data_IF_129418416902
#
_entry.id   IF_129418416902
#
_cell.length_a   1.000
_cell.length_b   1.000
_cell.length_c   1.000
_cell.angle_alpha   90.00
_cell.angle_beta   90.00
_cell.angle_gamma   90.00
#
_symmetry.space_group_name_H-M   'P 1'
#
loop_
_entity.id
_entity.type
_entity.pdbx_description
1 polymer ?
#
# COMPACT_ATOMS: atom_id res chain seq x y z
N UNK A 1 -24.54 -10.03 -10.90
CA UNK A 1 -23.75 -10.83 -11.29
C UNK A 1 -22.43 -11.96 -11.31
N UNK A 2 -21.84 -11.96 -10.21
CA UNK A 2 -21.18 -13.08 -10.32
C UNK A 2 -21.97 -14.60 -9.44
N UNK A 3 -22.72 -14.52 -8.99
CA UNK A 3 -23.64 -15.22 -8.74
C UNK A 3 -24.77 -16.22 -9.73
N UNK A 4 -25.18 -14.78 -11.35
CA UNK A 4 -25.57 -15.19 -11.88
C UNK A 4 -24.33 -16.04 -13.20
N UNK A 5 -23.22 -15.62 -13.01
CA UNK A 5 -22.45 -16.02 -14.07
C UNK A 5 -21.57 -17.76 -13.35
N UNK A 6 -21.40 -17.37 -12.18
CA UNK A 6 -20.57 -19.21 -11.36
C UNK A 6 -21.42 -19.16 -10.23
N UNK A 7 -22.41 -18.90 -9.95
CA UNK A 7 -23.19 -19.55 -8.24
C UNK A 7 -22.72 -18.74 -7.13
N UNK A 8 -21.34 -18.05 -7.27
CA UNK A 8 -20.99 -17.39 -6.18
C UNK A 8 -21.52 -16.78 -5.55
N UNK A 9 -21.70 -16.58 -4.58
CA UNK A 9 -21.85 -15.08 -3.70
C UNK A 9 -20.85 -14.46 -2.67
N UNK A 10 -19.72 -14.39 -3.28
CA UNK A 10 -19.01 -13.95 -2.02
C UNK A 10 -19.07 -13.27 -0.90
N UNK A 11 -19.22 -13.02 0.47
CA UNK A 11 -19.98 -12.07 1.54
C UNK A 11 -18.76 -11.39 1.56
N UNK A 12 -18.36 -10.33 0.76
CA UNK A 12 -16.65 -9.54 0.30
C UNK A 12 -17.14 -8.57 1.64
N UNK A 13 -18.21 -8.16 2.54
CA UNK A 13 -18.12 -7.34 3.91
C UNK A 13 -18.24 -8.06 5.17
N UNK A 14 -18.85 -9.24 5.11
CA UNK A 14 -19.21 -10.15 6.24
C UNK A 14 -17.73 -11.15 6.73
N UNK A 15 -17.20 -11.42 5.48
CA UNK A 15 -16.12 -12.09 6.04
C UNK A 15 -14.65 -11.42 6.03
N UNK A 16 -14.02 -11.72 7.27
CA UNK A 16 -12.58 -10.65 6.97
C UNK A 16 -11.52 -10.68 6.71
N UNK A 17 -11.24 -12.07 5.78
CA UNK A 17 -10.08 -12.91 4.50
C UNK A 17 -11.24 -11.73 3.46
N UNK A 18 -12.19 -11.82 3.05
CA UNK A 18 -12.84 -11.32 1.68
C UNK A 18 -12.63 -9.86 1.97
N UNK A 19 -13.37 -9.35 2.97
CA UNK A 19 -13.26 -8.05 3.05
C UNK A 19 -11.48 -7.03 2.68
N UNK A 20 -10.70 -7.83 3.52
CA UNK A 20 -9.07 -7.90 3.08
C UNK A 20 -8.84 -7.61 1.95
N UNK A 21 -9.22 -8.68 0.84
CA UNK A 21 -9.03 -9.16 -0.15
C UNK A 21 -9.63 -8.49 -1.30
N UNK A 22 -10.85 -7.69 -0.91
CA UNK A 22 -11.62 -6.41 -1.50
C UNK A 22 -10.74 -5.10 -1.20
N UNK A 23 -10.88 -4.62 -0.33
CA UNK A 23 -10.00 -3.66 0.09
C UNK A 23 -8.32 -3.64 -0.93
N UNK A 24 -7.55 -5.05 -0.63
CA UNK A 24 -6.03 -4.80 -1.66
C UNK A 24 -6.34 -4.83 -3.40
N UNK A 25 -7.83 -5.40 -3.79
CA UNK A 25 -7.74 -5.43 -4.91
C UNK A 25 -8.39 -4.25 -5.61
N UNK A 26 -9.44 -3.67 -4.71
CA UNK A 26 -9.67 -2.09 -5.17
C UNK A 26 -8.54 -1.14 -5.15
N UNK A 27 -7.40 -1.01 -3.85
CA UNK A 27 -6.41 -0.07 -3.72
C UNK A 27 -5.45 -0.67 -5.10
N UNK A 28 -4.90 -1.69 -5.02
CA UNK A 28 -4.12 -2.11 -6.17
C UNK A 28 -4.20 -1.28 -7.56
N UNK A 29 -6.15 -1.22 -7.89
CA UNK A 29 -6.44 -0.84 -9.10
C UNK A 29 -6.58 0.50 -8.96
N UNK A 30 -6.70 1.21 -7.98
CA UNK A 30 -6.22 2.68 -7.56
C UNK A 30 -4.79 3.29 -7.90
N UNK A 31 -3.67 1.97 -7.30
CA UNK A 31 -2.77 2.64 -7.16
C UNK A 31 -1.74 2.24 -8.73
N UNK A 32 -2.00 0.94 -9.75
CA UNK A 32 -1.35 0.81 -10.57
C UNK A 32 -0.91 1.49 -11.50
N UNK A 33 -2.09 2.69 -11.86
CA UNK A 33 -1.72 3.52 -12.75
C UNK A 33 -0.73 4.64 -12.40
N UNK A 34 -0.65 4.95 -10.97
CA UNK A 34 0.36 5.97 -10.37
C UNK A 34 1.61 5.26 -10.56
N UNK A 35 1.89 3.61 -10.38
CA UNK A 35 3.28 2.90 -10.20
C UNK A 35 3.92 2.54 -11.84
N UNK A 36 2.74 2.95 -12.29
CA UNK A 36 2.85 2.71 -14.07
C UNK A 36 3.47 3.59 -14.54
N UNK A 37 3.03 4.92 -14.48
CA UNK A 37 3.52 6.28 -15.16
C UNK A 37 4.91 6.67 -14.44
N UNK A 38 5.48 6.21 -13.25
CA UNK A 38 6.51 6.17 -12.62
C UNK A 38 7.66 5.32 -13.02
N UNK A 39 7.01 3.80 -13.72
CA UNK A 39 8.05 2.80 -14.25
C UNK A 39 8.16 3.36 -15.32
N UNK A 40 7.63 4.31 -16.24
CA UNK A 40 7.42 4.50 -17.80
C UNK A 40 8.77 5.67 -17.33
N UNK A 41 8.56 6.92 -16.66
CA UNK A 41 9.55 7.62 -16.64
C UNK A 41 10.93 6.94 -15.92
N UNK A 42 11.04 6.01 -15.38
CA UNK A 42 12.24 5.55 -14.77
C UNK A 42 13.14 4.81 -16.07
N UNK A 43 12.48 3.96 -16.75
CA UNK A 43 12.74 3.03 -17.65
C UNK A 43 13.35 3.82 -18.81
N UNK A 44 12.86 5.04 -19.13
CA UNK A 44 13.48 6.28 -20.26
C UNK A 44 14.97 6.15 -19.69
N UNK A 45 15.27 6.33 -18.07
CA UNK A 45 16.39 6.50 -17.96
C UNK A 45 17.85 5.30 -18.55
N UNK A 46 17.12 4.20 -18.70
CA UNK A 46 17.81 3.08 -18.87
C UNK A 46 18.66 3.01 -20.61
N UNK A 47 20.30 3.49 -20.86
CA UNK A 47 20.00 3.46 -22.36
C UNK A 47 19.74 2.23 -23.01
N UNK A 48 19.26 2.18 -24.15
CA UNK A 48 19.03 1.21 -25.35
C UNK A 48 19.77 0.21 -25.46
N UNK A 49 21.06 0.58 -25.82
CA UNK A 49 22.84 -0.31 -25.82
C UNK A 49 22.88 -1.30 -25.04
N UNK A 50 22.04 -1.38 -23.58
CA UNK A 50 22.25 -2.36 -23.01
C UNK A 50 21.56 -3.55 -23.42
N UNK A 51 20.17 -3.09 -23.76
CA UNK A 51 19.47 -3.88 -24.64
C UNK A 51 19.99 -4.47 -25.96
N UNK A 52 20.57 -3.66 -26.89
CA UNK A 52 21.04 -4.07 -27.74
C UNK A 52 22.32 -5.08 -27.68
N UNK A 53 23.19 -4.63 -26.67
CA UNK A 53 24.92 -5.46 -26.41
C UNK A 53 23.69 -6.99 -25.79
N UNK A 54 22.95 -7.23 -24.79
CA UNK A 54 22.08 -8.24 -24.48
C UNK A 54 21.29 -8.99 -25.88
N UNK A 55 21.18 -8.80 -27.06
CA UNK A 55 20.36 -9.25 -27.89
C UNK A 55 21.66 -10.33 -28.74
N UNK A 56 22.59 -9.35 -28.85
CA UNK A 56 23.97 -10.02 -29.52
C UNK A 56 24.68 -11.29 -28.47
N UNK A 57 24.47 -10.85 -27.15
CA UNK A 57 24.52 -12.01 -26.23
C UNK A 57 23.87 -13.15 -26.25
N UNK A 58 22.50 -12.85 -27.24
CA UNK A 58 21.52 -14.08 -27.04
C UNK A 58 20.29 -14.22 -26.18
N UNK A 59 20.36 -12.80 -25.41
CA UNK A 59 19.10 -13.02 -23.71
C UNK A 59 17.94 -12.77 -24.82
N UNK A 60 16.87 -13.73 -24.09
CA UNK A 60 15.35 -13.13 -24.43
C UNK A 60 14.81 -12.43 -23.44
N UNK A 61 13.99 -11.70 -23.71
CA UNK A 61 12.83 -10.37 -22.88
C UNK A 61 12.85 -11.00 -21.23
N UNK A 62 12.85 -12.21 -21.04
CA UNK A 62 12.85 -12.68 -19.11
C UNK A 62 14.07 -12.34 -18.85
N UNK A 63 15.13 -12.56 -19.37
CA UNK A 63 16.80 -12.54 -19.35
C UNK A 63 16.77 -11.16 -18.69
N UNK A 64 16.28 -10.08 -19.83
CA UNK A 64 16.62 -9.08 -19.95
C UNK A 64 15.81 -8.43 -18.58
N UNK A 65 15.01 -8.34 -18.68
CA UNK A 65 13.80 -8.05 -17.67
C UNK A 65 14.49 -8.28 -15.91
N UNK A 66 14.90 -9.62 -15.79
CA UNK A 66 15.60 -9.69 -14.25
C UNK A 66 16.95 -9.62 -14.46
N UNK A 67 18.00 -9.09 -15.27
CA UNK A 67 19.09 -9.06 -15.26
C UNK A 67 19.26 -7.40 -15.46
N UNK A 68 18.92 -6.60 -16.10
CA UNK A 68 18.92 -5.31 -16.84
C UNK A 68 18.24 -4.49 -16.26
N UNK A 69 16.76 -4.81 -16.52
CA UNK A 69 15.42 -3.69 -16.23
C UNK A 69 15.44 -3.64 -14.81
N UNK A 70 14.93 -4.74 -13.97
CA UNK A 70 15.06 -4.64 -12.45
C UNK A 70 16.41 -4.60 -11.57
N UNK A 71 16.95 -4.46 -12.05
CA UNK A 71 18.48 -4.56 -10.96
C UNK A 71 18.39 -2.79 -11.58
N UNK A 72 18.36 -2.16 -12.18
CA UNK A 72 18.61 -0.67 -12.56
C UNK A 72 17.88 -0.15 -12.14
N UNK A 73 16.72 -0.58 -12.36
CA UNK A 73 15.39 0.11 -11.54
C UNK A 73 15.23 0.16 -10.19
N UNK A 74 15.86 -1.05 -9.33
CA UNK A 74 15.45 -1.02 -8.03
C UNK A 74 15.97 0.15 -7.27
N UNK A 75 17.29 0.94 -7.61
CA UNK A 75 18.48 1.88 -6.91
C UNK A 75 17.19 3.35 -7.29
N UNK A 76 16.78 3.76 -8.10
CA UNK A 76 15.69 4.63 -7.98
C UNK A 76 13.86 4.19 -7.90
N UNK A 77 13.51 3.61 -7.60
CA UNK A 77 12.35 2.84 -7.22
C UNK A 77 12.35 2.69 -5.70
N UNK A 78 13.36 2.32 -5.44
CA UNK A 78 13.12 2.07 -3.53
C UNK A 78 12.88 3.10 -2.87
N UNK A 79 13.21 4.46 -2.98
CA UNK A 79 12.39 5.85 -2.25
C UNK A 79 11.33 5.77 -2.66
N UNK A 80 10.65 5.65 -3.50
CA UNK A 80 9.50 5.72 -4.37
C UNK A 80 8.64 4.71 -3.27
N UNK A 81 9.00 3.32 -3.13
CA UNK A 81 8.07 1.91 -3.18
C UNK A 81 8.12 2.13 -1.62
N UNK A 82 8.91 3.17 -0.67
CA UNK A 82 9.09 3.36 0.48
C UNK A 82 7.83 4.45 1.31
N UNK A 83 8.27 5.53 -0.07
CA UNK A 83 6.87 6.67 -0.02
C UNK A 83 5.66 6.53 -0.02
N UNK A 84 5.60 5.06 -1.36
CA UNK A 84 3.91 4.19 -1.46
C UNK A 84 3.62 3.61 0.01
N UNK A 85 4.53 2.93 0.28
CA UNK A 85 4.15 2.04 1.58
C UNK A 85 3.22 3.10 2.86
N UNK A 86 4.54 4.44 3.11
CA UNK A 86 3.96 5.21 4.26
C UNK A 86 2.77 5.57 3.52
N UNK A 87 2.63 6.00 2.42
CA UNK A 87 1.19 6.66 1.91
C UNK A 87 -0.13 5.10 2.21
N UNK A 88 0.44 4.19 1.88
CA UNK A 88 -0.54 3.24 2.09
C UNK A 88 -1.11 2.84 3.92
N UNK A 89 -0.08 2.71 4.71
CA UNK A 89 -0.07 3.06 6.02
C UNK A 89 -0.85 3.57 6.52
N UNK A 90 -1.41 5.07 6.38
CA UNK A 90 -2.21 6.22 6.37
C UNK A 90 -3.35 6.18 5.72
N UNK A 91 -3.64 4.95 5.08
CA UNK A 91 -5.00 5.39 3.65
C UNK A 91 -6.46 5.03 4.35
N UNK A 92 -6.41 6.53 5.01
CA UNK A 92 -7.77 6.36 5.78
C UNK A 92 -8.77 6.11 4.89
N UNK A 93 -9.11 7.44 3.64
CA UNK A 93 -9.51 7.18 2.95
C UNK A 93 -10.20 6.25 2.55
N UNK A 94 -9.41 5.26 1.96
CA UNK A 94 -9.64 4.18 1.23
C UNK A 94 -10.34 3.06 1.97
N UNK A 95 -10.16 2.75 3.62
CA UNK A 95 -10.76 2.10 4.37
C UNK A 95 -12.26 2.54 4.92
N UNK A 96 -12.19 3.90 5.21
CA UNK A 96 -13.18 4.58 5.50
C UNK A 96 -14.89 4.31 4.83
N UNK A 97 -14.53 4.86 3.51
CA UNK A 97 -15.47 4.97 2.31
C UNK A 97 -15.48 3.48 1.97
N UNK A 98 -15.08 2.78 2.07
CA UNK A 98 -14.96 1.06 1.42
C UNK A 98 -15.46 0.43 1.95
N UNK A 99 -15.07 0.32 3.65
CA UNK A 99 -15.41 -0.98 4.73
C UNK A 99 -16.06 -0.19 5.47
N UNK A 100 -15.69 0.95 5.49
CA UNK A 100 -15.75 1.79 6.98
C UNK A 100 -15.19 0.64 8.27
N UNK A 101 -14.01 0.40 7.99
CA UNK A 101 -13.21 -0.30 8.75
C UNK A 101 -13.86 -2.44 8.98
N UNK A 102 -15.15 -2.40 8.84
CA UNK A 102 -15.90 -3.57 8.72
C UNK A 102 -15.19 -4.98 8.07
N UNK A 103 -15.37 -6.04 8.54
CA UNK A 103 -16.56 -6.50 9.33
C UNK A 103 -16.23 -6.39 10.88
N UNK A 104 -16.92 -6.08 11.63
CA UNK A 104 -16.50 -5.27 13.34
C UNK A 104 -15.71 -6.74 14.13
N UNK A 105 -14.62 -6.90 14.64
CA UNK A 105 -14.07 -7.89 15.34
C UNK A 105 -14.84 -7.55 16.78
N UNK A 106 -15.52 -8.48 17.33
CA UNK A 106 -16.47 -8.98 18.05
C UNK A 106 -15.39 -9.56 19.90
N UNK A 107 -15.75 -8.48 20.56
CA UNK A 107 -14.62 -8.86 22.37
C UNK A 107 -14.08 -8.12 21.99
N UNK A 108 -14.03 -6.98 21.64
CA UNK A 108 -12.69 -6.04 21.93
C UNK A 108 -13.66 -4.53 22.65
N UNK A 109 -12.62 -4.63 23.61
CA UNK A 109 -13.42 -3.30 24.52
C UNK A 109 -13.89 -1.75 23.62
N UNK A 110 -13.00 -1.43 23.04
CA UNK A 110 -13.16 -0.02 21.89
C UNK A 110 -13.63 -0.73 20.60
N UNK A 111 -14.57 -0.22 19.37
CA UNK A 111 -15.04 -0.54 18.45
C UNK A 111 -13.61 -0.63 17.52
N UNK A 112 -13.81 -1.86 16.71
CA UNK A 112 -12.71 -2.62 15.97
C UNK A 112 -12.94 -3.09 14.70
N UNK A 113 -12.89 -3.12 14.13
CA UNK A 113 -12.76 -3.55 12.75
C UNK A 113 -11.73 -4.73 11.91
N UNK A 114 -12.18 -5.69 11.50
CA UNK A 114 -10.74 -6.48 10.61
C UNK A 114 -10.18 -5.76 9.56
N UNK A 115 -10.58 -4.66 8.97
CA UNK A 115 -9.96 -4.07 7.60
C UNK A 115 -9.34 -2.24 8.33
N UNK A 116 -9.48 -2.47 10.00
CA UNK A 116 -9.14 -0.99 10.17
C UNK A 116 -8.06 -1.17 10.25
N UNK A 117 -7.29 0.35 9.33
CA UNK A 117 -5.65 0.60 9.63
C UNK A 117 -5.55 1.65 11.13
N UNK A 118 -4.25 1.47 11.76
CA UNK A 118 -4.48 2.33 12.53
C UNK A 118 -4.91 3.46 12.72
N UNK A 119 -4.96 4.46 11.67
CA UNK A 119 -5.46 5.80 11.15
C UNK A 119 -6.95 5.75 11.08
N UNK A 120 -7.70 4.66 10.66
CA UNK A 120 -9.10 4.37 10.82
C UNK A 120 -9.54 4.13 12.23
N UNK A 121 -8.79 3.16 12.82
CA UNK A 121 -9.08 2.82 14.48
C UNK A 121 -8.77 3.90 15.03
N UNK A 122 -7.71 4.69 15.24
CA UNK A 122 -7.67 6.01 16.12
C UNK A 122 -8.65 7.42 16.01
N UNK A 123 -9.38 7.49 14.31
CA UNK A 123 -10.56 8.27 13.94
C UNK A 123 -12.10 7.65 14.36
N UNK A 124 -12.05 6.20 14.82
CA UNK A 124 -13.43 5.76 15.45
C UNK A 124 -13.51 6.02 16.87
N UNK A 125 -11.82 5.60 17.45
CA UNK A 125 -11.86 6.02 19.33
C UNK A 125 -12.44 7.72 19.36
N UNK A 126 -11.72 8.42 18.36
CA UNK A 126 -11.75 9.69 18.63
C UNK A 126 -13.40 10.71 18.68
N UNK A 127 -13.57 9.72 17.68
CA UNK A 127 -15.28 10.46 16.82
C UNK A 127 -16.28 9.48 16.67
N UNK A 128 -15.98 8.12 16.89
CA UNK A 128 -17.48 7.43 16.79
C UNK A 128 -17.71 6.18 17.60
N UNK A 129 -17.33 6.60 18.69
CA UNK A 129 -17.50 5.96 19.73
C UNK A 129 -18.72 6.16 20.80
N UNK A 130 -19.58 5.40 20.31
CA UNK A 130 -20.73 5.14 21.59
C UNK A 130 -20.81 5.08 22.93
N UNK A 131 -19.99 4.58 23.02
CA UNK A 131 -19.85 4.99 24.69
C UNK A 131 -18.97 5.65 25.06
N UNK A 132 -18.64 6.74 24.08
CA UNK A 132 -17.85 7.81 24.58
C UNK A 132 -16.44 8.32 23.79
N UNK A 133 -16.32 9.32 23.58
CA UNK A 133 -14.63 9.61 22.72
C UNK A 133 -13.56 9.78 23.73
N UNK A 134 -12.90 9.07 23.70
CA UNK A 134 -11.56 8.75 23.97
C UNK A 134 -10.59 9.58 23.46
N UNK A 135 -10.30 11.08 23.33
CA UNK A 135 -9.61 11.85 22.76
C UNK A 135 -8.21 11.70 23.54
N UNK A 136 -7.92 11.37 24.68
CA UNK A 136 -6.66 10.95 25.30
C UNK A 136 -6.13 10.08 24.39
N UNK A 137 -6.74 8.60 24.42
CA UNK A 137 -5.95 7.24 24.24
C UNK A 137 -6.10 7.58 22.24
N UNK A 138 -6.76 8.26 21.75
CA UNK A 138 -6.58 8.59 19.94
C UNK A 138 -5.76 9.69 20.18
N UNK A 139 -4.99 10.39 20.99
CA UNK A 139 -3.61 11.11 20.81
C UNK A 139 -2.81 10.27 20.50
N UNK A 140 -2.58 10.03 21.89
CA UNK A 140 -1.56 8.83 21.85
C UNK A 140 -1.08 7.48 21.06
N UNK A 141 -2.34 7.11 20.24
CA UNK A 141 -2.25 6.05 18.81
C UNK A 141 -1.64 7.15 17.70
N UNK A 142 -2.09 8.43 17.56
CA UNK A 142 -1.78 9.70 16.90
C UNK A 142 -0.23 9.69 16.83
N UNK A 143 0.14 9.62 18.00
CA UNK A 143 1.46 10.39 18.58
C UNK A 143 2.74 8.86 17.97
N UNK A 144 1.88 7.87 18.31
CA UNK A 144 2.44 6.75 17.76
C UNK A 144 2.37 6.37 16.56
N UNK A 145 1.66 6.57 15.81
CA UNK A 145 1.73 6.37 14.21
C UNK A 145 2.48 7.57 13.44
N UNK A 146 2.44 8.83 14.18
CA UNK A 146 3.75 9.87 13.55
C UNK A 146 4.79 9.40 13.81
N UNK A 147 5.41 9.11 15.03
CA UNK A 147 6.86 8.44 15.23
C UNK A 147 7.33 7.15 14.33
N UNK A 148 6.27 6.09 14.24
CA UNK A 148 6.61 5.00 13.23
C UNK A 148 6.63 5.84 11.49
N UNK A 149 5.78 6.40 10.91
CA UNK A 149 5.73 6.68 9.84
C UNK A 149 6.92 7.86 9.57
N UNK A 150 7.37 8.94 10.54
CA UNK A 150 8.48 9.74 10.85
C UNK A 150 9.52 9.20 10.46
N UNK A 151 9.85 8.09 11.14
CA UNK A 151 10.94 6.82 11.23
C UNK A 151 11.29 6.63 9.59
N UNK A 152 9.70 5.93 9.27
CA UNK A 152 9.67 5.71 7.88
C UNK A 152 10.42 6.78 7.10
N UNK A 153 10.05 7.71 7.04
CA UNK A 153 10.17 9.30 6.17
C UNK A 153 11.91 9.35 6.37
N UNK A 154 12.70 9.54 8.27
CA UNK A 154 13.72 9.22 7.85
C UNK A 154 14.87 8.27 7.18
N UNK A 155 14.14 6.97 7.35
CA UNK A 155 14.77 6.30 6.60
C UNK A 155 14.87 6.32 5.57
N UNK A 156 13.69 6.83 4.16
CA UNK A 156 13.57 7.11 3.28
C UNK A 156 14.48 8.01 2.75
N UNK A 157 14.74 8.93 3.14
CA UNK A 157 15.68 9.78 3.19
C UNK A 157 17.11 9.56 3.33
N UNK A 158 17.65 8.76 4.35
CA UNK A 158 19.06 8.29 4.43
C UNK A 158 19.21 7.54 3.07
N UNK A 159 18.29 6.54 2.73
CA UNK A 159 18.37 5.93 1.51
C UNK A 159 18.56 6.48 0.30
N UNK A 160 17.51 7.74 0.23
CA UNK A 160 17.72 8.70 -0.85
C UNK A 160 19.17 9.15 -1.15
N UNK A 161 19.71 9.53 -0.17
CA UNK A 161 21.23 10.10 -0.24
C UNK A 161 21.97 9.69 -0.44
N UNK A 162 21.76 7.99 0.31
CA UNK A 162 23.24 6.90 -0.21
C UNK A 162 23.38 6.41 -1.08
N UNK A 163 22.05 6.80 -2.12
CA UNK A 163 21.73 6.68 -3.49
C UNK A 163 22.16 6.93 -4.49
N UNK A 164 22.71 8.42 -3.87
CA UNK A 164 23.13 9.59 -4.67
C UNK A 164 24.49 9.63 -4.79
N UNK A 165 25.24 9.67 -3.66
CA UNK A 165 26.61 8.93 -3.62
C UNK A 165 27.20 7.76 -4.13
#
# INVERSE_FOLDING_TARGET
MLNQLFGISPSWFSDPFLAKTMVLIVNTWLGFPYMMILCMGLLKAIPDDLYEASAIDGAGPFKNFFHITVPLMIKPMTPLLIASFAFNFNNFVMIQLLTNGGPNMIGTSEPAGYTDLLVSYTYRIAFEGGGGQDFGLASAIATLIFLLVGGMALLNLRFTKLSQD
#
